data_IF_788609068017
#
_entry.id   IF_788609068017
#
_cell.length_a   1.000
_cell.length_b   1.000
_cell.length_c   1.000
_cell.angle_alpha   90.00
_cell.angle_beta   90.00
_cell.angle_gamma   90.00
#
_symmetry.space_group_name_H-M   'P 1'
#
loop_
_entity.id
_entity.type
_entity.pdbx_description
1 polymer ?
#
# COMPACT_ATOMS: atom_id res chain seq x y z
N UNK A 1 -12.50 8.55 -4.00
CA UNK A 1 -11.69 7.06 -3.61
C UNK A 1 -12.76 6.58 -2.73
N UNK A 2 -13.07 5.17 -2.14
CA UNK A 2 -14.16 4.51 -1.07
C UNK A 2 -13.16 3.49 -0.58
N UNK A 3 -13.66 2.68 0.53
CA UNK A 3 -13.41 1.70 1.32
C UNK A 3 -13.56 0.36 0.11
N UNK A 4 -14.39 0.58 -0.85
CA UNK A 4 -14.43 -0.45 -2.21
C UNK A 4 -13.55 -0.51 -3.40
N UNK A 5 -12.83 0.64 -3.32
CA UNK A 5 -11.92 0.96 -4.22
C UNK A 5 -10.42 0.32 -3.65
N UNK A 6 -10.27 0.26 -2.16
CA UNK A 6 -9.02 -0.28 -1.59
C UNK A 6 -9.20 -1.53 -1.71
N UNK A 7 -10.39 -2.38 -1.20
CA UNK A 7 -11.18 -3.21 -0.87
C UNK A 7 -10.48 -4.25 -2.62
N UNK A 8 -10.44 -3.72 -3.58
CA UNK A 8 -10.64 -3.89 -5.12
C UNK A 8 -8.96 -4.39 -5.41
N UNK A 9 -8.58 -2.82 -4.71
CA UNK A 9 -6.97 -3.01 -4.84
C UNK A 9 -6.52 -4.52 -4.42
N UNK A 10 -6.99 -4.53 -3.41
CA UNK A 10 -6.56 -5.97 -2.57
C UNK A 10 -6.83 -7.16 -3.51
N UNK A 11 -7.72 -7.40 -3.89
CA UNK A 11 -8.37 -8.44 -4.15
C UNK A 11 -7.76 -8.60 -5.18
N UNK A 12 -7.51 -7.89 -6.67
CA UNK A 12 -6.76 -7.82 -7.26
C UNK A 12 -4.74 -7.85 -6.86
N UNK A 13 -4.50 -7.38 -5.95
CA UNK A 13 -3.04 -7.64 -5.80
C UNK A 13 -2.96 -9.67 -5.32
N UNK A 14 -3.61 -9.97 -4.18
CA UNK A 14 -3.80 -11.00 -3.67
C UNK A 14 -4.51 -12.00 -3.68
N UNK A 15 -6.16 -11.88 -4.43
CA UNK A 15 -7.24 -12.82 -4.71
C UNK A 15 -7.85 -12.42 -3.55
N UNK A 16 -9.34 -12.48 -3.61
CA UNK A 16 -10.34 -12.01 -2.48
C UNK A 16 -10.29 -12.85 -1.47
N UNK A 17 -10.36 -14.28 -1.93
CA UNK A 17 -10.48 -15.49 -0.73
C UNK A 17 -9.15 -15.19 0.21
N UNK A 18 -8.17 -14.88 -0.85
CA UNK A 18 -6.77 -14.68 0.13
C UNK A 18 -6.83 -14.66 1.97
N UNK A 19 -6.05 -15.23 2.59
CA UNK A 19 -5.61 -14.68 4.31
C UNK A 19 -5.29 -13.48 4.19
N UNK A 20 -4.03 -12.97 3.66
CA UNK A 20 -3.45 -10.88 3.59
C UNK A 20 -4.95 -10.46 3.09
N UNK A 21 -5.53 -10.66 2.15
CA UNK A 21 -6.45 -10.20 1.68
C UNK A 21 -7.64 -9.71 2.88
N UNK A 22 -7.81 -10.84 3.64
CA UNK A 22 -9.14 -11.15 5.07
C UNK A 22 -8.60 -10.35 5.95
N UNK A 23 -7.11 -10.34 6.20
CA UNK A 23 -6.32 -9.71 7.42
C UNK A 23 -6.23 -8.52 7.22
N UNK A 24 -6.28 -7.76 6.00
CA UNK A 24 -6.26 -6.47 6.04
C UNK A 24 -7.77 -5.57 5.91
N UNK A 25 -8.74 -6.40 5.37
CA UNK A 25 -10.23 -5.68 5.61
C UNK A 25 -10.37 -6.00 6.79
N UNK A 26 -9.96 -6.94 7.78
CA UNK A 26 -10.41 -7.01 8.65
C UNK A 26 -10.28 -5.88 9.93
N UNK A 27 -9.18 -5.25 9.55
CA UNK A 27 -8.07 -4.01 9.99
C UNK A 27 -9.27 -2.97 9.82
N UNK A 28 -10.48 -2.94 9.09
CA UNK A 28 -11.13 -1.27 8.65
C UNK A 28 -10.38 -0.31 7.92
N UNK A 29 -8.76 -0.23 7.41
CA UNK A 29 -7.76 0.81 7.48
C UNK A 29 -8.63 1.88 7.05
N UNK A 30 -9.55 1.52 5.86
CA UNK A 30 -9.88 3.16 5.59
C UNK A 30 -10.71 3.96 6.39
N UNK A 31 -12.20 3.11 6.80
CA UNK A 31 -12.67 3.19 7.79
C UNK A 31 -12.38 4.30 8.78
N UNK A 32 -10.93 3.40 9.55
CA UNK A 32 -10.42 4.37 10.84
C UNK A 32 -9.83 5.45 10.43
N UNK A 33 -9.42 5.34 9.31
CA UNK A 33 -8.69 6.82 8.41
C UNK A 33 -9.97 7.70 8.67
N UNK A 34 -11.15 7.61 7.72
CA UNK A 34 -12.21 8.15 7.53
C UNK A 34 -12.33 8.83 9.16
N UNK A 35 -12.85 8.07 10.02
CA UNK A 35 -13.29 8.15 11.56
C UNK A 35 -12.26 8.91 12.30
N UNK A 36 -11.11 8.92 11.88
CA UNK A 36 -9.74 9.81 12.73
C UNK A 36 -10.31 11.45 11.65
N UNK A 37 -10.28 11.32 10.62
CA UNK A 37 -10.28 12.51 9.78
C UNK A 37 -11.57 13.57 10.28
N UNK A 38 -12.63 13.08 10.97
CA UNK A 38 -14.02 13.33 10.99
C UNK A 38 -13.91 13.49 12.19
N UNK A 39 -13.22 13.37 13.18
CA UNK A 39 -13.06 13.66 14.47
C UNK A 39 -12.26 14.70 14.69
N UNK A 40 -11.07 14.81 13.89
CA UNK A 40 -10.07 15.73 13.72
C UNK A 40 -10.78 16.95 13.21
N UNK A 41 -11.84 17.36 12.53
CA UNK A 41 -12.27 18.13 12.07
C UNK A 41 -13.72 18.57 12.96
N UNK A 42 -14.06 17.57 13.71
CA UNK A 42 -14.82 18.46 14.64
C UNK A 42 -14.76 18.62 16.27
N UNK A 43 -13.18 18.32 16.21
CA UNK A 43 -12.29 19.35 17.56
C UNK A 43 -12.13 20.80 17.13
N UNK A 44 -12.23 21.23 15.67
CA UNK A 44 -11.98 22.46 15.06
C UNK A 44 -10.53 23.47 15.51
N UNK A 45 -9.67 21.91 15.55
CA UNK A 45 -8.45 22.16 16.54
C UNK A 45 -7.20 22.51 14.87
N UNK A 46 -6.12 23.63 15.27
CA UNK A 46 -5.01 23.50 14.32
C UNK A 46 -4.01 22.25 14.30
N UNK A 47 -4.24 21.72 15.93
CA UNK A 47 -2.48 21.12 16.32
C UNK A 47 -3.03 19.70 15.37
N UNK A 48 -1.44 19.02 15.78
CA UNK A 48 -1.12 17.81 15.01
C UNK A 48 -2.06 16.96 15.59
N UNK A 49 -2.46 15.92 15.30
CA UNK A 49 -3.29 14.62 15.80
C UNK A 49 -2.66 13.73 15.15
N UNK A 50 -1.76 12.89 16.44
CA UNK A 50 -1.94 11.38 16.50
C UNK A 50 -2.10 10.41 15.76
N UNK A 51 -3.49 10.65 16.28
CA UNK A 51 -4.55 9.44 15.65
C UNK A 51 -4.65 9.06 14.69
N UNK A 52 -4.76 10.81 14.15
CA UNK A 52 -5.01 10.89 12.32
C UNK A 52 -3.72 10.21 11.61
N UNK A 53 -2.57 10.90 12.10
CA UNK A 53 -1.32 10.63 11.52
C UNK A 53 -1.27 9.16 11.69
N UNK A 54 -1.63 8.79 12.56
CA UNK A 54 -1.57 6.84 12.77
C UNK A 54 -2.40 6.28 11.61
N UNK A 55 -3.79 6.68 12.03
CA UNK A 55 -4.74 5.96 10.56
C UNK A 55 -4.42 6.13 9.50
N UNK A 56 -3.43 7.30 9.12
CA UNK A 56 -3.16 8.11 7.62
C UNK A 56 -2.18 6.59 7.24
N UNK A 57 -1.26 6.18 8.31
CA UNK A 57 0.26 5.87 7.98
C UNK A 57 -0.12 4.58 7.65
N UNK A 58 -1.18 4.19 8.78
CA UNK A 58 -1.90 2.56 8.14
C UNK A 58 -2.52 1.99 6.67
N UNK A 59 -3.24 3.28 6.28
CA UNK A 59 -4.13 3.02 5.31
C UNK A 59 -3.12 3.28 3.89
N UNK A 60 -2.10 4.05 4.40
CA UNK A 60 -0.65 4.49 3.31
C UNK A 60 -0.32 3.00 3.01
N UNK A 61 0.54 2.25 4.04
CA UNK A 61 1.00 1.33 4.28
C UNK A 61 0.32 -0.29 4.05
N UNK A 62 -1.40 -0.21 3.94
CA UNK A 62 -2.25 -1.21 3.17
C UNK A 62 -1.97 -0.98 1.57
N UNK A 63 -2.11 0.35 0.86
CA UNK A 63 -1.66 0.47 0.28
C UNK A 63 -0.51 -0.07 -0.62
N UNK A 64 0.17 0.36 -0.13
CA UNK A 64 1.55 -0.01 -0.48
C UNK A 64 1.78 -1.66 -0.67
N UNK A 65 1.25 -2.12 0.54
CA UNK A 65 1.47 -3.33 0.61
C UNK A 65 0.51 -4.01 -0.72
N UNK A 66 -0.31 -3.60 -1.26
CA UNK A 66 -1.27 -4.22 -2.69
C UNK A 66 -0.21 -3.81 -3.91
N UNK A 67 0.22 -2.78 -4.06
CA UNK A 67 0.61 -2.39 -4.96
C UNK A 67 2.37 -3.26 -5.40
N UNK A 68 2.93 -3.47 -4.06
CA UNK A 68 4.25 -4.14 -4.42
C UNK A 68 3.85 -5.13 -4.43
N UNK A 69 2.72 -6.27 -3.92
CA UNK A 69 2.16 -7.11 -4.25
C UNK A 69 1.82 -7.42 -5.81
N UNK A 70 1.51 -6.94 -6.07
CA UNK A 70 1.14 -6.77 -8.02
C UNK A 70 2.50 -6.62 -8.51
N UNK A 71 3.71 -5.58 -8.61
CA UNK A 71 4.58 -5.73 -8.43
C UNK A 71 5.38 -7.16 -8.62
N UNK A 72 5.71 -8.09 -7.33
CA UNK A 72 5.96 -8.86 -6.92
C UNK A 72 5.52 -10.12 -8.05
N UNK A 73 3.92 -9.98 -8.42
CA UNK A 73 3.40 -10.83 -9.26
C UNK A 73 3.95 -10.50 -10.41
N UNK A 74 4.38 -9.46 -11.07
CA UNK A 74 4.66 -9.21 -12.35
C UNK A 74 6.36 -9.35 -12.77
N UNK A 75 7.31 -9.33 -11.36
CA UNK A 75 8.45 -9.41 -11.74
C UNK A 75 9.09 -10.72 -11.55
N UNK A 76 8.33 -11.75 -11.22
CA UNK A 76 8.98 -12.95 -10.80
C UNK A 76 9.98 -12.92 -9.94
N UNK A 77 10.11 -12.15 -9.21
CA UNK A 77 11.38 -11.77 -7.98
C UNK A 77 10.71 -11.89 -7.11
N UNK A 78 11.74 -13.25 -6.26
CA UNK A 78 11.69 -14.01 -5.04
C UNK A 78 11.81 -12.99 -4.14
N UNK A 79 12.69 -12.14 -4.16
CA UNK A 79 13.56 -11.44 -3.27
C UNK A 79 12.14 -10.01 -3.11
N UNK A 80 11.80 -9.56 -3.96
CA UNK A 80 10.83 -8.12 -3.89
C UNK A 80 9.78 -9.15 -3.01
N UNK A 81 9.41 -10.34 -2.65
CA UNK A 81 8.30 -10.81 -1.44
C UNK A 81 8.62 -10.49 -0.27
N UNK A 82 10.33 -9.91 -0.06
CA UNK A 82 10.58 -9.70 1.33
C UNK A 82 9.85 -8.28 1.76
N UNK A 83 9.35 -7.38 0.86
CA UNK A 83 8.80 -5.87 0.70
C UNK A 83 7.65 -6.08 1.13
N UNK A 84 6.81 -7.15 0.52
CA UNK A 84 6.17 -7.43 1.22
C UNK A 84 5.91 -7.83 2.56
N UNK A 85 6.46 -8.76 2.61
CA UNK A 85 6.53 -9.03 4.41
C UNK A 85 6.56 -8.18 5.42
N UNK A 86 7.75 -7.56 4.99
CA UNK A 86 8.07 -5.84 5.40
C UNK A 86 6.79 -5.25 6.07
N UNK A 87 6.06 -4.49 5.00
CA UNK A 87 4.88 -3.78 5.02
C UNK A 87 3.74 -4.70 5.96
N UNK A 88 3.86 -5.89 5.81
CA UNK A 88 2.84 -6.44 6.12
C UNK A 88 2.99 -6.59 7.84
N UNK A 89 4.41 -6.85 8.10
CA UNK A 89 5.16 -6.29 9.82
C UNK A 89 4.82 -4.98 10.27
N UNK A 90 5.31 -4.59 9.39
CA UNK A 90 4.95 -2.52 9.91
C UNK A 90 3.36 -1.97 10.07
N UNK A 91 2.19 -3.08 9.40
CA UNK A 91 0.89 -2.97 9.60
C UNK A 91 0.57 -3.43 10.54
N UNK A 92 1.12 -4.28 11.35
CA UNK A 92 1.40 -4.74 12.86
C UNK A 92 1.36 -3.69 13.99
N UNK A 93 2.40 -2.92 13.55
CA UNK A 93 2.72 -1.62 14.59
C UNK A 93 1.41 -1.11 15.33
N UNK A 94 2.01 -0.57 16.26
CA UNK A 94 1.19 0.35 17.40
C UNK A 94 1.14 1.74 17.47
N UNK A 95 2.29 2.21 16.67
CA UNK A 95 2.64 3.74 16.64
C UNK A 95 3.83 4.05 15.05
N UNK A 96 3.48 5.44 15.37
CA UNK A 96 4.22 5.30 14.12
C UNK A 96 5.66 5.12 14.08
N UNK A 97 5.79 5.62 14.78
CA UNK A 97 7.62 5.29 15.80
C UNK A 97 8.35 4.09 15.57
N UNK A 98 6.65 3.27 15.39
CA UNK A 98 7.23 1.91 15.94
C UNK A 98 6.85 1.57 14.07
N UNK A 99 6.16 1.57 13.08
CA UNK A 99 6.44 1.98 11.88
C UNK A 99 7.63 2.19 11.54
N UNK A 100 8.20 3.60 11.52
CA UNK A 100 9.54 4.22 11.38
C UNK A 100 10.93 3.19 11.71
N UNK A 101 10.76 2.63 12.95
CA UNK A 101 11.24 1.69 13.00
C UNK A 101 11.59 0.45 12.29
N UNK A 102 10.36 0.24 12.07
CA UNK A 102 10.47 -1.43 11.10
C UNK A 102 10.87 -1.06 9.64
N UNK A 103 10.47 -0.13 9.32
CA UNK A 103 10.66 0.07 7.69
C UNK A 103 12.33 0.39 8.11
N UNK A 104 13.15 1.34 9.17
CA UNK A 104 14.05 1.16 8.80
C UNK A 104 14.65 0.18 8.74
N UNK A 105 14.98 -1.01 9.93
CA UNK A 105 15.35 -1.60 10.15
C UNK A 105 15.32 -2.65 8.44
N UNK A 106 14.00 -2.55 7.93
CA UNK A 106 13.94 -3.11 6.85
C UNK A 106 14.65 -2.58 5.43
N UNK A 107 15.39 -1.68 5.53
CA UNK A 107 15.44 -0.52 4.43
C UNK A 107 16.13 -1.73 3.17
N UNK A 108 17.25 -2.68 3.64
CA UNK A 108 17.94 -3.11 2.76
C UNK A 108 16.77 -4.22 1.67
N UNK A 109 15.82 -4.69 2.09
CA UNK A 109 14.93 -5.23 1.31
C UNK A 109 14.17 -4.27 0.20
N UNK A 110 14.43 -3.11 0.33
CA UNK A 110 14.34 -2.26 -1.21
C UNK A 110 15.13 -2.03 -2.29
N UNK A 111 16.46 -2.57 -1.41
CA UNK A 111 17.31 -2.36 -2.53
C UNK A 111 17.24 -3.29 -3.94
N UNK A 112 16.43 -4.57 -3.60
CA UNK A 112 16.61 -5.23 -4.92
C UNK A 112 15.22 -5.22 -5.96
N UNK A 113 14.55 -4.63 -5.48
CA UNK A 113 13.06 -3.95 -6.05
C UNK A 113 13.46 -3.45 -7.60
N UNK A 114 15.10 -2.52 -7.76
CA UNK A 114 15.60 -2.40 -8.79
C UNK A 114 15.87 -3.10 -9.92
N UNK A 115 16.29 -3.96 -9.22
CA UNK A 115 17.20 -4.58 -10.26
C UNK A 115 16.84 -5.34 -11.79
N UNK A 116 15.24 -5.26 -11.73
CA UNK A 116 14.94 -5.91 -12.84
C UNK A 116 13.64 -4.87 -13.58
N UNK A 117 13.82 -3.78 -13.03
CA UNK A 117 12.02 -2.98 -13.45
C UNK A 117 12.56 -2.47 -15.15
N UNK A 118 13.47 -2.36 -15.52
CA UNK A 118 13.97 -1.76 -16.84
C UNK A 118 13.13 -2.43 -18.55
N UNK A 119 13.14 -3.43 -17.70
CA UNK A 119 12.29 -4.51 -18.93
C UNK A 119 10.82 -4.68 -19.41
N UNK A 120 9.99 -4.15 -17.88
CA UNK A 120 9.01 -4.10 -18.33
C UNK A 120 8.12 -2.85 -17.60
N UNK A 121 7.30 -2.05 -18.84
CA UNK A 121 6.51 -1.15 -18.32
C UNK A 121 5.85 -0.96 -17.07
N UNK A 122 4.88 -1.93 -16.95
CA UNK A 122 4.06 -2.05 -15.98
C UNK A 122 4.73 -2.24 -14.59
N UNK A 123 5.55 -2.73 -15.05
CA UNK A 123 6.81 -3.19 -13.72
C UNK A 123 7.07 -1.64 -13.55
N UNK A 124 7.67 -0.81 -13.81
CA UNK A 124 8.33 -0.07 -13.75
C UNK A 124 7.26 1.24 -13.32
N UNK A 125 6.18 1.31 -13.89
CA UNK A 125 4.82 2.24 -13.16
C UNK A 125 3.96 1.48 -12.12
N UNK A 126 4.26 0.14 -11.92
CA UNK A 126 3.85 0.10 -10.72
C UNK A 126 4.97 0.11 -9.72
N UNK A 127 6.22 0.10 -9.71
CA UNK A 127 7.06 0.54 -8.82
C UNK A 127 7.26 2.18 -8.61
N UNK A 128 6.72 3.38 -9.68
CA UNK A 128 6.91 4.11 -9.26
C UNK A 128 5.46 4.83 -8.57
N UNK A 129 4.31 3.84 -8.36
CA UNK A 129 3.36 4.49 -8.31
C UNK A 129 3.36 3.86 -6.24
N UNK A 130 4.27 2.85 -6.06
CA UNK A 130 4.66 2.61 -4.75
C UNK A 130 5.63 3.10 -4.02
N UNK A 131 6.47 3.99 -4.61
CA UNK A 131 7.73 4.84 -4.63
C UNK A 131 6.59 6.24 -4.02
N UNK A 132 5.89 6.70 -4.90
CA UNK A 132 4.29 8.17 -4.29
C UNK A 132 3.12 7.63 -3.39
N UNK A 133 3.53 5.73 -3.18
CA UNK A 133 2.94 5.79 -1.83
C UNK A 133 3.33 6.43 -1.04
N UNK A 134 4.74 5.64 -0.70
CA UNK A 134 5.63 5.98 0.23
C UNK A 134 5.87 7.83 0.46
N UNK A 135 5.96 8.51 0.04
CA UNK A 135 6.09 10.01 -0.62
C UNK A 135 4.19 10.53 -0.27
N UNK A 136 3.37 9.79 -0.21
CA UNK A 136 2.16 10.88 -0.29
C UNK A 136 1.97 10.98 1.61
N UNK A 137 1.50 12.38 1.72
CA UNK A 137 1.45 13.02 2.43
C UNK A 137 0.16 13.67 3.42
N UNK A 138 -1.02 13.22 2.13
CA UNK A 138 -2.37 12.98 2.62
C UNK A 138 -2.98 12.65 1.60
N UNK A 139 -4.63 12.78 2.05
CA UNK A 139 -5.49 11.69 1.48
C UNK A 139 -5.65 11.92 -0.19
N UNK A 140 -5.82 13.43 -0.88
CA UNK A 140 -6.15 13.68 -2.14
C UNK A 140 -4.68 12.78 -2.86
N UNK A 141 -3.23 12.92 -2.12
CA UNK A 141 -2.06 12.35 -3.28
C UNK A 141 -2.48 10.20 -3.02
N UNK A 142 -3.13 10.20 -1.73
CA UNK A 142 -2.78 8.58 -1.89
C UNK A 142 -4.37 8.32 -2.19
N UNK A 143 -5.43 8.93 -2.72
CA UNK A 143 -6.48 8.75 -3.69
C UNK A 143 -5.99 8.91 -5.43
N UNK A 144 -4.89 9.68 -5.57
CA UNK A 144 -4.39 9.48 -6.89
C UNK A 144 -3.73 8.17 -7.29
N UNK A 145 -2.86 8.20 -6.04
CA UNK A 145 -2.18 6.76 -5.98
C UNK A 145 -3.40 5.46 -6.38
N UNK A 146 -4.20 5.37 -5.37
CA UNK A 146 -5.05 4.45 -5.84
C UNK A 146 -5.05 4.21 -6.87
N UNK A 147 -6.03 5.45 -7.54
CA UNK A 147 -6.75 5.46 -8.67
C UNK A 147 -6.21 4.74 -10.20
N UNK A 148 -4.87 5.84 -10.21
CA UNK A 148 -3.85 5.34 -10.93
C UNK A 148 -3.39 3.47 -11.12
N UNK A 149 -3.31 2.91 -9.93
CA UNK A 149 -2.81 2.02 -9.49
C UNK A 149 -3.94 0.93 -10.13
N UNK A 150 -5.28 0.99 -9.73
CA UNK A 150 -6.91 0.45 -9.95
C UNK A 150 -6.44 0.88 -11.76
N UNK A 151 -6.47 1.63 -12.53
CA UNK A 151 -6.08 1.66 -14.06
C UNK A 151 -5.20 1.24 -14.34
N UNK A 152 -3.77 1.15 -13.92
CA UNK A 152 -3.05 0.15 -14.41
C UNK A 152 -3.77 -1.57 -13.90
N UNK A 153 -4.09 -2.04 -12.94
CA UNK A 153 -4.48 -3.30 -13.29
C UNK A 153 -5.32 -3.71 -14.01
N UNK A 154 -6.31 -2.65 -14.62
CA UNK A 154 -7.25 -2.68 -15.43
C UNK A 154 -6.44 -3.21 -17.02
N UNK A 155 -5.71 -2.31 -17.18
CA UNK A 155 -4.41 -2.57 -18.31
C UNK A 155 -3.91 -3.72 -18.38
N UNK A 156 -3.38 -4.42 -17.36
CA UNK A 156 -2.37 -5.89 -17.31
C UNK A 156 -2.94 -6.73 -17.95
N UNK A 157 -1.95 -7.11 -18.64
CA UNK A 157 -2.67 -8.65 -19.15
C UNK A 157 -2.14 -10.14 -18.45
N UNK A 158 -2.96 -10.36 -17.45
CA UNK A 158 -2.26 -11.25 -16.66
C UNK A 158 -2.55 -12.61 -17.18
N UNK A 159 -3.16 -13.21 -18.35
CA UNK A 159 -3.07 -14.16 -18.91
C UNK A 159 -2.04 -14.72 -19.81
N UNK A 160 -1.19 -13.57 -20.22
CA UNK A 160 0.29 -13.73 -21.05
C UNK A 160 1.04 -13.71 -19.93
N UNK A 161 1.13 -13.85 -18.49
CA UNK A 161 2.27 -13.89 -17.72
C UNK A 161 2.26 -15.48 -17.31
N UNK A 162 1.58 -16.10 -17.37
CA UNK A 162 0.89 -17.61 -17.47
C UNK A 162 1.46 -19.15 -18.72
N UNK A 163 2.36 -18.19 -18.81
CA UNK A 163 3.13 -19.16 -19.92
C UNK A 163 4.72 -19.74 -19.90
#
# INVERSE_FOLDING_TARGET
MSAASFEYLLENAFGPDDAVTKKILNKNLYENFIAAEDKHRQRNSQEFDEDLAFAFERLRLGIGVALIQVFVRLSENPDSKQVVELLLHALEAKSIEEIDKIMHEGVSAFDNLYADVFVNKDREDMLALFERTLEAENKPQLNAVLREGLALLDHIDWDHLSE
#
